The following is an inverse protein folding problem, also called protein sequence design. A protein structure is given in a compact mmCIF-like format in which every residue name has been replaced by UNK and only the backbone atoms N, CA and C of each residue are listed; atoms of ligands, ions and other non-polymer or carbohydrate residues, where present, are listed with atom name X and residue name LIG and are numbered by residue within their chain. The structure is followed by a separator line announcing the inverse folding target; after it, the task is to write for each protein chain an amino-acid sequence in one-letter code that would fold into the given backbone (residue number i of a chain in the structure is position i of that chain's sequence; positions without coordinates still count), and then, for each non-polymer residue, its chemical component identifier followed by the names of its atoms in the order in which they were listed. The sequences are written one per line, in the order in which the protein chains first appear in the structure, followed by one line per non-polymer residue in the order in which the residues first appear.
data_IF_176570617955
#
_entry.id   IF_176570617955
#
_cell.length_a   1.000
_cell.length_b   1.000
_cell.length_c   1.000
_cell.angle_alpha   90.00
_cell.angle_beta   90.00
_cell.angle_gamma   90.00
#
_symmetry.space_group_name_H-M   'P 1'
#
loop_
_entity.id
_entity.type
_entity.pdbx_description
1 polymer ?
#
# COMPACT_ATOMS: atom_id res chain seq x y z
N UNK A 1 -26.15 59.47 7.49
CA UNK A 1 -25.57 58.00 8.15
C UNK A 1 -24.00 58.40 7.29
N UNK A 2 -23.27 58.00 8.38
CA UNK A 2 -21.81 58.26 8.14
C UNK A 2 -21.51 56.85 7.30
N UNK A 3 -20.66 57.49 6.26
CA UNK A 3 -20.23 56.37 5.37
C UNK A 3 -19.45 55.27 5.92
N UNK A 4 -18.58 55.41 7.19
CA UNK A 4 -17.56 54.72 8.24
C UNK A 4 -18.74 53.51 8.40
N UNK A 5 -19.96 53.49 8.83
CA UNK A 5 -20.26 52.53 9.18
C UNK A 5 -21.17 51.62 8.41
N UNK A 6 -21.50 52.29 7.47
CA UNK A 6 -21.84 50.98 5.74
C UNK A 6 -20.71 50.68 5.57
N UNK A 7 -19.32 51.07 5.56
CA UNK A 7 -18.04 50.41 5.27
C UNK A 7 -17.92 49.31 5.90
N UNK A 8 -18.17 49.84 7.43
CA UNK A 8 -17.43 48.91 8.63
C UNK A 8 -18.32 47.54 8.69
N UNK A 9 -19.78 48.39 8.66
CA UNK A 9 -21.09 47.02 8.26
C UNK A 9 -20.44 46.15 7.18
N UNK A 10 -20.29 46.69 5.66
CA UNK A 10 -20.08 45.38 4.49
C UNK A 10 -18.76 44.70 4.50
N UNK A 11 -17.55 45.51 5.72
CA UNK A 11 -16.83 44.29 5.89
C UNK A 11 -16.87 43.19 6.74
N UNK A 12 -17.83 43.88 7.80
CA UNK A 12 -18.14 42.38 8.89
C UNK A 12 -18.95 41.88 8.01
N UNK A 13 -20.07 42.13 7.81
CA UNK A 13 -20.53 41.06 7.15
C UNK A 13 -20.58 40.15 5.48
N UNK A 14 -18.99 40.98 5.20
CA UNK A 14 -18.24 39.76 4.27
C UNK A 14 -17.78 39.16 5.06
N UNK A 15 -16.88 39.38 6.18
CA UNK A 15 -15.95 38.50 6.68
C UNK A 15 -16.67 37.25 7.51
N UNK A 16 -18.30 37.53 7.77
CA UNK A 16 -19.09 36.69 9.26
C UNK A 16 -19.49 35.72 7.48
N UNK A 17 -19.42 36.25 6.20
CA UNK A 17 -20.08 35.11 5.24
C UNK A 17 -18.70 34.47 4.84
N UNK A 18 -17.41 34.77 4.76
CA UNK A 18 -16.55 34.02 4.57
C UNK A 18 -15.94 33.14 6.18
N UNK A 19 -16.15 33.44 7.08
CA UNK A 19 -16.32 32.56 7.62
C UNK A 19 -17.23 31.30 7.74
N UNK A 20 -18.37 31.72 7.78
CA UNK A 20 -19.40 31.33 7.54
C UNK A 20 -19.42 29.75 6.72
N UNK A 21 -18.97 30.49 5.53
CA UNK A 21 -18.51 29.24 3.84
C UNK A 21 -17.45 28.56 4.28
N UNK A 22 -16.09 28.87 5.12
CA UNK A 22 -15.60 28.02 5.14
C UNK A 22 -15.62 26.74 6.36
N UNK A 23 -16.09 27.64 7.85
CA UNK A 23 -16.68 26.24 8.47
C UNK A 23 -18.04 25.50 7.82
N UNK A 24 -18.70 25.57 7.18
CA UNK A 24 -19.15 24.64 6.44
C UNK A 24 -18.59 24.06 5.53
N UNK A 25 -17.81 24.44 4.44
CA UNK A 25 -16.59 23.63 4.00
C UNK A 25 -16.15 22.84 4.36
N UNK A 26 -15.00 23.08 5.88
CA UNK A 26 -14.51 22.35 6.94
C UNK A 26 -15.68 21.27 7.17
N UNK A 27 -16.82 21.88 7.36
CA UNK A 27 -17.80 20.89 8.19
C UNK A 27 -17.91 19.54 7.03
N UNK A 28 -18.61 19.96 5.88
CA UNK A 28 -18.77 19.16 5.04
C UNK A 28 -17.30 17.70 4.80
N UNK A 29 -15.96 18.59 4.31
CA UNK A 29 -15.07 17.96 4.38
C UNK A 29 -14.66 16.66 5.52
N UNK A 30 -15.27 16.94 7.17
CA UNK A 30 -14.80 16.57 7.68
C UNK A 30 -15.41 15.51 8.18
N UNK A 31 -16.74 15.40 7.90
CA UNK A 31 -17.96 14.53 7.62
C UNK A 31 -17.41 13.67 6.39
N UNK A 32 -17.22 14.10 5.16
CA UNK A 32 -16.87 13.19 4.19
C UNK A 32 -15.55 11.94 4.30
N UNK A 33 -14.65 12.57 5.08
CA UNK A 33 -13.09 12.25 5.14
C UNK A 33 -13.67 11.47 6.69
N UNK A 34 -14.58 11.44 7.49
CA UNK A 34 -14.88 10.53 8.67
C UNK A 34 -15.75 9.51 8.26
N UNK A 35 -16.42 9.50 7.06
CA UNK A 35 -17.20 8.61 6.61
C UNK A 35 -16.25 7.39 5.31
N UNK A 36 -15.26 8.28 4.94
CA UNK A 36 -14.00 7.97 3.99
C UNK A 36 -13.08 6.97 4.73
N UNK A 37 -13.05 7.10 6.19
CA UNK A 37 -11.57 6.23 7.16
C UNK A 37 -11.63 5.07 6.82
N UNK A 38 -10.30 4.51 7.01
CA UNK A 38 -9.83 3.05 6.45
C UNK A 38 -10.90 2.23 7.95
N UNK A 39 -11.42 1.21 6.84
CA UNK A 39 -12.23 0.56 7.58
C UNK A 39 -11.11 -1.05 7.51
N UNK A 40 -11.15 -1.92 8.68
CA UNK A 40 -10.45 -3.33 8.64
C UNK A 40 -11.54 -4.07 9.23
N UNK A 41 -11.86 -5.68 9.12
CA UNK A 41 -12.54 -6.80 9.49
C UNK A 41 -12.35 -7.82 8.83
N UNK A 42 -12.75 -8.74 9.90
CA UNK A 42 -12.77 -10.66 9.57
C UNK A 42 -14.13 -10.90 9.50
N UNK A 43 -14.44 -11.64 8.57
CA UNK A 43 -15.39 -12.51 8.60
C UNK A 43 -15.13 -13.78 7.71
N UNK A 44 -16.05 -15.10 8.32
CA UNK A 44 -16.14 -16.10 7.66
C UNK A 44 -16.33 -16.61 6.54
N UNK A 45 -15.92 -17.61 6.09
CA UNK A 45 -15.92 -17.88 4.55
C UNK A 45 -16.62 -19.00 4.50
N UNK A 46 -17.40 -19.30 5.94
CA UNK A 46 -17.90 -20.65 5.37
C UNK A 46 -17.48 -22.00 5.04
N UNK A 47 -16.27 -21.79 4.71
CA UNK A 47 -15.19 -23.29 4.26
C UNK A 47 -14.28 -23.35 5.47
N UNK A 48 -14.23 -24.49 6.33
CA UNK A 48 -13.91 -24.74 7.16
C UNK A 48 -12.54 -24.29 7.19
N UNK A 49 -11.87 -23.57 8.12
CA UNK A 49 -10.22 -22.98 8.01
C UNK A 49 -9.94 -22.24 7.00
N UNK A 50 -10.87 -21.63 6.81
CA UNK A 50 -10.35 -20.40 5.63
C UNK A 50 -11.34 -18.59 6.70
N UNK A 51 -10.30 -17.56 7.08
CA UNK A 51 -10.73 -16.38 7.25
C UNK A 51 -10.71 -15.34 6.02
N UNK A 52 -11.58 -14.81 6.15
CA UNK A 52 -12.27 -13.69 4.84
C UNK A 52 -11.53 -12.32 5.86
N UNK A 53 -10.50 -11.77 5.56
CA UNK A 53 -10.18 -10.07 5.47
C UNK A 53 -10.11 -9.51 4.42
N UNK A 54 -10.85 -8.44 5.08
CA UNK A 54 -11.52 -6.97 4.17
C UNK A 54 -10.47 -5.67 4.85
N UNK A 55 -10.81 -4.88 4.01
CA UNK A 55 -9.62 -3.51 4.56
C UNK A 55 -10.73 -2.62 3.55
N UNK A 56 -11.19 -1.26 3.67
CA UNK A 56 -11.51 -0.62 2.75
C UNK A 56 -11.53 0.51 3.23
N UNK A 57 -11.11 1.92 2.49
CA UNK A 57 -10.74 2.92 2.57
C UNK A 57 -11.65 4.10 1.17
N UNK A 58 -11.66 4.81 0.62
CA UNK A 58 -11.62 5.79 -0.33
C UNK A 58 -9.96 6.36 -0.17
N UNK A 59 -9.72 5.63 -1.60
CA UNK A 59 -8.25 6.14 -2.18
C UNK A 59 -8.10 7.52 -2.39
N UNK A 60 -9.22 8.22 -2.80
CA UNK A 60 -9.48 9.23 -2.95
C UNK A 60 -9.18 10.67 -2.35
N UNK A 61 -9.19 9.96 -0.59
CA UNK A 61 -9.03 10.74 0.55
C UNK A 61 -7.43 9.97 0.99
N UNK A 62 -7.55 8.80 0.92
CA UNK A 62 -6.41 8.55 1.69
C UNK A 62 -5.37 7.39 0.76
N UNK A 63 -4.29 8.43 0.50
CA UNK A 63 -2.98 7.61 -0.87
C UNK A 63 -2.62 6.32 0.41
N UNK A 64 -3.23 5.24 0.59
CA UNK A 64 -2.59 4.26 1.50
C UNK A 64 -2.27 3.08 0.78
N UNK A 65 -1.31 2.06 0.96
CA UNK A 65 -0.79 0.72 0.06
C UNK A 65 -0.73 0.05 1.19
N UNK A 66 -1.81 -0.83 1.22
CA UNK A 66 -1.56 -2.29 2.57
C UNK A 66 -0.69 -3.36 1.60
N UNK A 67 -0.03 -3.54 2.27
CA UNK A 67 1.28 -4.86 2.28
C UNK A 67 1.58 -5.86 3.22
N UNK A 68 0.62 -5.72 4.55
CA UNK A 68 1.30 -6.70 5.46
C UNK A 68 -0.14 -7.05 6.32
N UNK A 69 -0.67 -8.30 6.59
CA UNK A 69 -1.71 -8.80 7.13
C UNK A 69 -0.69 -9.77 8.52
N UNK A 70 -1.23 -9.39 9.87
CA UNK A 70 -0.05 -10.37 10.55
C UNK A 70 -1.38 -10.57 11.61
N UNK A 71 -1.52 -12.32 12.04
CA UNK A 71 -2.47 -12.13 13.04
C UNK A 71 -1.54 -13.15 14.41
N UNK A 72 -1.56 -12.56 15.22
CA UNK A 72 -1.11 -12.58 16.97
C UNK A 72 -2.15 -13.01 17.91
N UNK A 73 -1.35 -14.21 18.53
CA UNK A 73 -2.35 -15.38 19.18
C UNK A 73 -1.50 -15.09 20.62
N UNK A 74 -1.96 -14.03 21.91
CA UNK A 74 -1.05 -14.17 23.37
C UNK A 74 -2.36 -15.08 24.37
N UNK A 75 -2.05 -16.30 24.86
CA UNK A 75 -2.66 -17.05 25.83
C UNK A 75 -1.62 -17.44 27.45
N UNK A 76 -2.11 -17.09 28.16
CA UNK A 76 -1.55 -17.32 29.68
C UNK A 76 -1.23 -18.78 30.04
N UNK A 77 -2.63 -19.47 29.77
CA UNK A 77 -3.27 -20.30 29.71
C UNK A 77 -2.54 -21.58 28.94
N UNK A 78 -2.40 -21.46 28.01
CA UNK A 78 -2.43 -22.23 27.03
C UNK A 78 -0.67 -22.83 27.02
N UNK A 79 -0.57 -24.25 26.68
CA UNK A 79 0.97 -24.93 26.23
C UNK A 79 1.75 -24.14 25.07
N UNK A 80 1.48 -23.45 24.34
CA UNK A 80 1.69 -22.81 23.41
C UNK A 80 0.76 -21.47 23.78
N UNK A 81 1.96 -20.62 24.29
CA UNK A 81 1.71 -18.82 24.92
C UNK A 81 1.53 -17.97 23.24
N UNK A 82 2.19 -18.22 22.57
CA UNK A 82 1.94 -17.15 21.45
C UNK A 82 1.77 -17.91 20.24
N UNK A 83 1.70 -17.34 19.25
CA UNK A 83 1.57 -18.31 18.12
C UNK A 83 1.02 -16.57 16.62
N UNK A 84 2.17 -16.82 16.05
CA UNK A 84 1.99 -15.63 15.12
C UNK A 84 2.04 -16.66 13.66
N UNK A 85 1.09 -15.74 12.33
CA UNK A 85 1.62 -16.00 11.51
C UNK A 85 1.04 -14.72 10.40
N UNK A 86 1.63 -14.22 9.54
CA UNK A 86 1.91 -13.34 8.40
C UNK A 86 1.55 -13.64 7.11
N UNK A 87 0.74 -12.75 6.56
CA UNK A 87 0.53 -12.44 5.11
C UNK A 87 0.99 -11.25 4.92
N UNK A 88 1.74 -11.81 3.47
CA UNK A 88 2.60 -10.23 3.00
C UNK A 88 2.01 -9.80 1.60
N UNK A 89 1.78 -9.09 1.03
CA UNK A 89 0.71 -8.57 -0.47
C UNK A 89 2.22 -8.25 -1.43
N UNK A 90 2.49 -8.70 -2.14
CA UNK A 90 3.58 -8.19 -3.15
C UNK A 90 3.26 -8.68 -4.57
N UNK A 91 2.10 -7.05 -5.29
CA UNK A 91 2.76 -5.82 -4.90
C UNK A 91 1.23 -5.92 -3.70
N UNK A 92 2.23 -4.49 -2.93
CA UNK A 92 0.87 -3.52 -2.20
C UNK A 92 -0.15 -3.28 -2.83
N UNK A 93 -1.53 -3.74 -2.25
CA UNK A 93 -2.47 -3.29 -2.42
C UNK A 93 -3.00 -1.90 -2.57
N UNK A 94 -3.13 -1.61 -3.60
CA UNK A 94 -3.28 0.08 -3.55
C UNK A 94 -4.96 0.34 -3.54
N UNK A 95 -5.88 -0.07 -3.38
CA UNK A 95 -7.10 0.37 -3.27
C UNK A 95 -7.50 -0.78 -2.04
N UNK A 96 -9.20 -0.49 -1.79
CA UNK A 96 -10.43 -1.55 -0.70
C UNK A 96 -10.07 -3.25 -1.56
N UNK A 97 -9.83 -3.50 -0.77
CA UNK A 97 -9.52 -4.97 -1.00
C UNK A 97 -10.02 -6.00 0.30
N UNK A 98 -10.50 -7.54 -0.50
CA UNK A 98 -11.17 -8.79 -0.09
C UNK A 98 -10.30 -9.87 -0.22
N UNK A 99 -9.56 -10.64 1.34
CA UNK A 99 -8.69 -10.96 0.79
C UNK A 99 -9.27 -12.52 1.69
N UNK A 100 -9.18 -13.79 0.70
CA UNK A 100 -9.76 -15.08 1.42
C UNK A 100 -7.79 -15.83 2.02
N UNK A 101 -8.25 -16.07 3.57
CA UNK A 101 -6.57 -16.44 4.13
C UNK A 101 -6.94 -18.00 4.55
N UNK A 102 -6.02 -18.84 3.97
CA UNK A 102 -6.56 -20.24 4.68
C UNK A 102 -5.53 -20.29 6.19
N UNK A 103 -5.83 -20.61 6.96
CA UNK A 103 -5.23 -20.82 8.21
C UNK A 103 -4.53 -22.06 8.47
N UNK A 104 -3.19 -21.67 8.81
CA UNK A 104 -1.65 -22.73 9.09
C UNK A 104 -2.57 -23.98 10.12
N UNK A 105 -2.24 -25.35 9.96
CA UNK A 105 -2.54 -26.37 10.47
C UNK A 105 -2.82 -26.31 12.03
N UNK A 106 -1.74 -25.59 12.37
CA UNK A 106 -1.09 -25.40 13.84
C UNK A 106 -2.13 -24.27 14.32
N UNK A 107 -2.47 -23.71 13.34
CA UNK A 107 -3.63 -22.45 14.27
C UNK A 107 -5.00 -22.80 14.29
N UNK A 108 -4.95 -23.55 13.44
CA UNK A 108 -6.50 -24.46 13.27
C UNK A 108 -7.00 -25.79 14.75
N UNK A 109 -5.75 -26.41 15.04
CA UNK A 109 -5.49 -26.98 15.71
C UNK A 109 -5.71 -25.99 17.31
N UNK A 110 -4.67 -24.99 17.25
CA UNK A 110 -4.98 -24.30 18.42
C UNK A 110 -6.40 -23.94 18.85
N UNK A 111 -7.03 -23.37 17.89
CA UNK A 111 -8.39 -22.52 17.49
C UNK A 111 -9.36 -24.13 18.18
N UNK A 112 -9.09 -25.10 17.92
CA UNK A 112 -9.75 -26.60 17.64
C UNK A 112 -9.81 -26.84 19.83
N UNK A 113 -8.84 -26.46 20.44
CA UNK A 113 -8.23 -27.08 21.65
C UNK A 113 -9.51 -26.66 22.58
N UNK A 114 -10.07 -27.63 22.67
CA UNK A 114 -11.39 -27.50 23.74
C UNK A 114 -10.65 -26.91 24.96
N UNK A 115 -9.35 -27.51 25.92
CA UNK A 115 -8.92 -26.80 26.85
C UNK A 115 -9.01 -25.01 26.98
N UNK A 116 -8.92 -24.89 25.96
CA UNK A 116 -8.92 -23.33 26.09
C UNK A 116 -9.69 -22.26 26.23
N UNK A 117 -10.81 -22.28 27.36
CA UNK A 117 -11.72 -21.32 27.40
C UNK A 117 -12.14 -19.73 26.68
N UNK A 118 -12.94 -19.73 26.62
CA UNK A 118 -13.28 -18.92 25.51
C UNK A 118 -12.93 -17.18 25.90
N UNK A 119 -12.44 -17.06 27.02
CA UNK A 119 -11.85 -15.67 27.18
C UNK A 119 -10.47 -15.74 27.81
N UNK A 120 -9.89 -17.09 27.61
CA UNK A 120 -8.13 -17.13 27.85
C UNK A 120 -7.24 -16.90 26.84
N UNK A 121 -7.52 -16.31 25.37
CA UNK A 121 -6.75 -16.78 24.54
C UNK A 121 -7.23 -14.90 23.91
N UNK A 122 -6.30 -13.90 23.61
CA UNK A 122 -6.76 -13.04 22.96
C UNK A 122 -5.57 -13.31 21.51
N UNK A 123 -6.11 -12.62 20.08
CA UNK A 123 -6.29 -13.14 18.61
C UNK A 123 -6.06 -11.59 18.17
N UNK A 124 -5.06 -10.94 18.25
CA UNK A 124 -5.10 -9.81 17.35
C UNK A 124 -4.78 -9.87 15.79
N UNK A 125 -5.44 -9.17 15.38
CA UNK A 125 -5.58 -9.24 13.98
C UNK A 125 -4.87 -7.93 13.50
N UNK A 126 -3.63 -7.68 12.43
CA UNK A 126 -3.01 -6.27 12.67
C UNK A 126 -2.72 -6.01 10.87
N UNK A 127 -3.50 -4.99 10.54
CA UNK A 127 -3.11 -4.75 8.95
C UNK A 127 -2.02 -3.11 9.27
N UNK A 128 -0.80 -3.62 8.40
CA UNK A 128 0.44 -2.68 8.25
C UNK A 128 0.07 -2.02 6.81
N UNK A 129 0.33 -0.86 7.03
CA UNK A 129 0.61 0.25 5.64
C UNK A 129 1.85 0.42 5.33
N UNK A 130 2.23 1.20 3.78
CA UNK A 130 3.18 1.41 3.40
C UNK A 130 3.64 2.60 4.28
N UNK A 131 2.76 3.45 4.67
CA UNK A 131 2.86 4.62 5.29
C UNK A 131 3.60 4.39 7.03
N UNK A 132 3.60 3.50 7.49
CA UNK A 132 3.68 2.85 8.62
C UNK A 132 2.25 3.01 9.81
N UNK A 133 1.09 3.50 8.83
CA UNK A 133 -0.01 2.96 9.51
C UNK A 133 -0.39 2.11 10.21
N UNK A 134 -1.08 1.44 11.70
CA UNK A 134 -1.40 -0.17 11.77
C UNK A 134 -2.65 -0.04 12.30
N UNK A 135 -3.66 -0.95 11.58
CA UNK A 135 -4.99 -1.10 11.99
C UNK A 135 -4.87 -2.39 12.37
N UNK A 136 -5.79 -2.48 13.77
CA UNK A 136 -5.96 -3.75 14.94
C UNK A 136 -6.98 -3.81 15.11
N UNK A 137 -7.61 -4.86 15.47
CA UNK A 137 -8.89 -5.35 15.78
C UNK A 137 -8.29 -6.84 16.51
N UNK A 138 -8.50 -6.98 18.06
CA UNK A 138 -8.72 -7.97 18.83
C UNK A 138 -9.80 -8.59 19.30
N UNK A 139 -9.78 -9.55 19.27
CA UNK A 139 -11.17 -10.89 19.86
C UNK A 139 -10.45 -11.67 20.90
N UNK A 140 -11.60 -11.95 21.47
CA UNK A 140 -11.34 -13.46 22.83
C UNK A 140 -11.09 -14.75 21.54
N UNK A 141 -10.55 -15.29 21.63
CA UNK A 141 -10.71 -16.79 21.11
C UNK A 141 -12.26 -17.50 20.88
N UNK A 142 -13.39 -17.40 22.17
CA UNK A 142 -14.41 -17.78 22.22
C UNK A 142 -15.12 -16.97 20.59
N UNK A 143 -14.63 -15.65 20.44
CA UNK A 143 -15.68 -14.82 19.86
C UNK A 143 -15.27 -14.90 17.82
N UNK A 144 -13.90 -15.27 18.00
CA UNK A 144 -12.99 -15.83 16.70
C UNK A 144 -13.11 -17.01 16.39
N UNK A 145 -13.34 -18.25 17.39
CA UNK A 145 -13.66 -19.34 17.05
C UNK A 145 -15.62 -19.18 16.47
N UNK A 146 -16.60 -18.46 17.13
CA UNK A 146 -17.74 -18.06 16.37
C UNK A 146 -17.95 -17.62 15.35
N UNK A 147 -16.44 -16.54 14.42
CA UNK A 147 -17.13 -15.77 12.91
C UNK A 147 -16.12 -16.99 12.23
N UNK A 148 -15.18 -18.09 13.04
CA UNK A 148 -14.81 -19.06 11.79
C UNK A 148 -15.90 -20.03 12.01
N UNK A 149 -16.58 -20.50 12.31
CA UNK A 149 -18.09 -21.19 12.17
C UNK A 149 -18.93 -20.67 11.84
N UNK A 150 -19.26 -19.15 11.65
CA UNK A 150 -20.27 -18.39 10.56
C UNK A 150 -20.06 -18.43 9.07
N UNK A 151 -21.49 -18.45 8.34
CA UNK A 151 -21.54 -18.08 7.13
C UNK A 151 -20.86 -16.99 6.83
N UNK A 152 -20.85 -16.83 5.58
CA UNK A 152 -19.62 -15.42 4.91
C UNK A 152 -20.81 -14.32 5.55
N UNK A 153 -20.36 -14.05 6.10
CA UNK A 153 -20.72 -12.75 6.69
C UNK A 153 -21.11 -11.50 5.33
N UNK A 154 -21.96 -11.19 4.48
CA UNK A 154 -22.16 -10.15 3.42
C UNK A 154 -21.96 -9.22 4.05
N UNK A 155 -20.79 -8.82 4.46
CA UNK A 155 -20.76 -7.35 4.78
C UNK A 155 -21.03 -6.01 3.46
N UNK A 156 -22.04 -5.34 3.98
CA UNK A 156 -22.48 -4.56 3.04
C UNK A 156 -21.25 -3.67 2.53
N UNK A 157 -21.77 -4.27 0.74
CA UNK A 157 -20.26 -3.44 0.23
C UNK A 157 -19.13 -4.23 -0.31
N UNK A 158 -18.88 -5.09 -0.08
CA UNK A 158 -17.69 -6.55 -0.29
C UNK A 158 -17.99 -6.62 -1.45
N UNK A 159 -19.13 -7.10 -2.05
CA UNK A 159 -19.07 -7.11 -3.77
C UNK A 159 -18.83 -6.20 -4.70
N UNK A 160 -18.56 -4.82 -3.85
CA UNK A 160 -17.67 -3.50 -4.69
C UNK A 160 -16.06 -3.89 -4.70
N UNK A 161 -15.70 -4.69 -3.94
CA UNK A 161 -14.37 -4.74 -4.00
C UNK A 161 -14.00 -6.54 -4.64
N UNK A 162 -12.54 -5.09 -5.00
CA UNK A 162 -11.79 -6.35 -6.25
C UNK A 162 -11.32 -7.42 -5.80
N UNK A 163 -11.77 -8.98 -5.48
CA UNK A 163 -11.15 -9.84 -5.35
C UNK A 163 -9.54 -9.61 -5.39
N UNK A 164 -8.45 -9.93 -4.57
CA UNK A 164 -7.26 -9.96 -5.12
C UNK A 164 -6.91 -11.10 -5.22
N UNK A 165 -6.62 -11.43 -6.80
CA UNK A 165 -6.39 -12.49 -7.10
C UNK A 165 -6.08 -13.62 -6.15
N UNK A 166 -6.42 -14.71 -5.68
CA UNK A 166 -5.76 -16.28 -5.28
C UNK A 166 -4.57 -16.61 -5.68
N UNK A 167 -4.31 -16.18 -7.09
CA UNK A 167 -2.82 -16.57 -7.57
C UNK A 167 -2.00 -16.07 -7.36
N UNK A 168 -1.71 -14.73 -6.87
CA UNK A 168 -0.85 -13.81 -5.98
C UNK A 168 -0.54 -14.51 -4.66
N UNK A 169 1.08 -14.50 -5.18
CA UNK A 169 1.87 -15.79 -3.93
C UNK A 169 1.44 -14.50 -2.08
N UNK A 170 0.47 -14.91 -1.87
CA UNK A 170 0.20 -14.33 -0.32
C UNK A 170 1.51 -15.43 0.34
N UNK A 171 2.42 -15.34 0.60
CA UNK A 171 3.55 -15.41 1.36
C UNK A 171 3.46 -15.84 2.86
N UNK A 172 2.64 -17.37 3.32
CA UNK A 172 2.53 -17.78 3.99
C UNK A 172 3.29 -18.29 4.98
N UNK A 173 4.41 -16.79 5.76
CA UNK A 173 5.57 -17.58 6.50
C UNK A 173 5.96 -16.68 7.65
N UNK A 174 6.25 -17.99 8.97
CA UNK A 174 6.66 -16.88 10.05
C UNK A 174 8.21 -16.57 9.08
N UNK A 175 8.42 -15.43 10.15
CA UNK A 175 9.76 -15.05 10.16
C UNK A 175 11.21 -15.91 9.62
N UNK A 176 11.51 -16.02 8.81
CA UNK A 176 12.84 -15.89 8.40
C UNK A 176 12.83 -16.39 6.36
N UNK A 177 12.07 -16.73 5.58
CA UNK A 177 12.34 -16.81 4.31
C UNK A 177 12.29 -15.39 3.53
N UNK A 178 11.41 -14.07 4.50
CA UNK A 178 11.15 -12.83 3.98
C UNK A 178 13.17 -12.36 4.04
N UNK A 179 14.05 -12.92 4.73
CA UNK A 179 15.48 -12.00 4.90
C UNK A 179 15.96 -13.25 3.35
N UNK A 180 15.79 -14.17 3.55
CA UNK A 180 16.48 -14.83 2.10
C UNK A 180 15.74 -14.03 0.73
N UNK A 181 14.51 -14.05 0.85
CA UNK A 181 14.23 -13.37 -0.58
C UNK A 181 14.37 -12.11 -1.05
N UNK A 182 14.22 -11.00 0.25
CA UNK A 182 14.77 -9.90 0.01
C UNK A 182 16.25 -10.26 -0.42
N UNK A 183 16.83 -10.69 0.22
CA UNK A 183 18.48 -10.78 -0.19
C UNK A 183 18.70 -11.40 -0.91
N UNK A 184 17.60 -12.12 -2.27
CA UNK A 184 18.31 -12.42 -3.51
C UNK A 184 17.41 -11.66 -3.90
N UNK A 185 16.60 -11.07 -3.94
CA UNK A 185 15.93 -9.85 -4.71
C UNK A 185 16.78 -8.19 -4.68
N UNK A 186 17.82 -8.59 -3.90
CA UNK A 186 18.91 -7.38 -3.19
C UNK A 186 20.01 -7.72 -4.29
N UNK A 187 20.49 -9.06 -4.27
CA UNK A 187 21.66 -9.56 -5.01
C UNK A 187 21.18 -9.31 -6.75
N UNK A 188 20.05 -9.72 -7.06
CA UNK A 188 19.56 -9.21 -8.30
C UNK A 188 19.85 -8.01 -8.63
N UNK A 189 19.08 -6.93 -7.59
CA UNK A 189 19.29 -5.45 -8.12
C UNK A 189 20.65 -5.25 -8.39
N UNK A 190 21.64 -5.78 -7.08
CA UNK A 190 23.24 -5.37 -7.45
C UNK A 190 23.81 -5.72 -8.66
N UNK A 191 23.33 -7.15 -9.30
CA UNK A 191 23.67 -7.56 -10.51
C UNK A 191 23.14 -6.71 -11.67
N UNK A 192 22.03 -6.57 -11.29
CA UNK A 192 21.69 -5.71 -12.09
C UNK A 192 22.16 -4.00 -12.35
N UNK A 193 22.47 -3.60 -11.12
CA UNK A 193 22.84 -2.46 -11.19
C UNK A 193 24.09 -2.07 -11.82
N UNK A 194 25.24 -3.52 -11.12
CA UNK A 194 26.49 -3.48 -11.94
C UNK A 194 26.73 -3.73 -13.44
N UNK A 195 25.50 -4.52 -13.84
CA UNK A 195 25.40 -4.99 -15.59
C UNK A 195 25.14 -3.13 -16.12
N UNK A 196 24.47 -2.40 -15.30
CA UNK A 196 23.92 -0.80 -15.99
C UNK A 196 25.01 -0.19 -16.21
N UNK A 197 25.78 -0.48 -14.42
CA UNK A 197 27.51 0.57 -14.59
C UNK A 197 28.23 0.37 -15.76
N UNK A 198 28.44 -1.11 -16.02
CA UNK A 198 29.43 -1.79 -17.16
C UNK A 198 29.15 -1.55 -18.24
N UNK A 199 27.86 -1.10 -19.05
CA UNK A 199 27.48 -1.01 -20.09
C UNK A 199 27.46 0.79 -20.46
N UNK A 200 28.05 1.61 -18.68
CA UNK A 200 28.20 2.79 -19.20
C UNK A 200 29.53 2.83 -19.80
N UNK A 201 30.10 2.76 -21.01
CA UNK A 201 31.36 3.07 -21.44
C UNK A 201 31.73 4.28 -20.70
N UNK A 202 32.81 4.61 -19.91
CA UNK A 202 33.37 5.92 -20.07
C UNK A 202 33.75 6.66 -21.17
N UNK A 203 33.57 7.93 -21.51
CA UNK A 203 33.52 8.63 -22.56
C UNK A 203 34.76 8.64 -22.98
N UNK A 204 34.78 8.25 -24.10
CA UNK A 204 36.25 8.15 -24.82
C UNK A 204 37.28 10.03 -24.75
N UNK A 205 38.32 9.69 -24.27
CA UNK A 205 38.75 11.52 -24.72
C UNK A 205 38.57 12.12 -26.33
N UNK A 206 37.77 13.02 -25.92
CA UNK A 206 38.07 14.25 -27.39
C UNK A 206 40.16 13.81 -27.87
N UNK A 207 39.80 13.26 -29.13
CA UNK A 207 41.21 13.58 -29.78
C UNK A 207 40.72 14.87 -30.35
N UNK A 208 42.35 15.37 -30.44
CA UNK A 208 42.34 16.65 -30.93
C UNK A 208 42.24 16.65 -32.68
N UNK A 209 41.67 17.60 -33.22
CA UNK A 209 41.60 17.66 -34.75
C UNK A 209 43.00 18.03 -35.10
N UNK A 210 42.86 17.54 -36.57
CA UNK A 210 43.92 17.78 -37.32
C UNK A 210 44.18 19.03 -38.29
N UNK A 211 45.28 20.11 -38.27
CA UNK A 211 45.51 20.96 -39.06
C UNK A 211 44.88 21.12 -40.50
N UNK A 212 44.45 22.41 -40.89
CA UNK A 212 43.69 22.29 -42.20
C UNK A 212 44.99 22.25 -43.08
N UNK A 213 44.76 21.08 -44.64
CA UNK A 213 46.12 21.07 -45.70
C UNK A 213 45.03 22.19 -46.85
N UNK A 214 45.77 22.89 -47.20
CA UNK A 214 46.06 23.78 -48.44
C UNK A 214 45.28 23.90 -49.42
N UNK A 215 44.52 25.46 -49.88
CA UNK A 215 43.49 25.54 -50.53
C UNK A 215 43.78 24.98 -51.81
N UNK A 216 43.02 24.94 -53.07
CA UNK A 216 42.63 24.31 -54.41
C UNK A 216 43.78 25.44 -55.61
N UNK A 217 44.07 25.17 -56.09
CA UNK A 217 44.65 25.59 -57.83
C UNK A 217 43.64 26.51 -58.56
N UNK A 218 43.58 27.55 -58.55
CA UNK A 218 42.73 27.54 -59.89
C UNK A 218 43.81 28.16 -61.19
N UNK A 219 43.42 27.34 -62.05
CA UNK A 219 43.88 27.61 -63.42
C UNK A 219 42.73 27.59 -64.14
N UNK A 220 42.15 28.82 -64.35
CA UNK A 220 41.12 29.77 -65.65
C UNK A 220 42.17 28.98 -66.99
N UNK A 221 41.66 28.59 -67.66
CA UNK A 221 41.92 28.67 -69.69
C UNK A 221 40.81 28.47 -70.39
N UNK A 222 40.16 29.41 -70.48
CA UNK A 222 39.14 29.77 -72.05
C UNK A 222 39.04 31.26 -72.26
N UNK A 223 39.43 31.88 -73.55
CA UNK A 223 40.00 31.31 -75.05
C UNK A 223 40.37 32.21 -75.57
N UNK A 224 40.77 32.01 -76.84
CA UNK A 224 40.65 32.61 -78.60
C UNK A 224 40.47 34.35 -77.92
N UNK A 225 41.68 34.74 -79.13
CA UNK A 225 41.97 34.49 -80.46
C UNK A 225 42.60 35.84 -81.19
N UNK A 226 43.39 35.01 -82.62
CA UNK A 226 43.51 35.76 -84.05
C UNK A 226 44.66 37.25 -83.84
N UNK A 227 45.77 36.97 -85.06
CA UNK A 227 45.65 37.64 -86.21
C UNK A 227 45.19 39.32 -85.85
#
# INVERSE_FOLDING_TARGET
MSVLLTLFGAVVGTATVLVGFYALVLGVLSVRARAARPKFGVSGTGDNGQLAYWFSWDPAVYAIEAYRLTVNVLSPSAVKKEMRFTVTMDPPAKGPFWQPVILPDEFKEFLSDGSIKSREALITVSLRTTDELCLHKTFYIGAFRKLLASKPTKVTGLNKLAPVDQDAPSVSSLDYSELVVRKDKLKNLIAQAKAKAASKKPAEPKKEAPKPASAPEVKADVAEGKV
#
